data_IF_273096620263
#
_entry.id   IF_273096620263
#
_cell.length_a   1.000
_cell.length_b   1.000
_cell.length_c   1.000
_cell.angle_alpha   90.00
_cell.angle_beta   90.00
_cell.angle_gamma   90.00
#
_symmetry.space_group_name_H-M   'P 1'
#
loop_
_entity.id
_entity.type
_entity.pdbx_description
1 polymer ?
#
# COMPACT_ATOMS: atom_id res chain seq x y z
N UNK A 1 -12.56 58.39 -52.81
CA UNK A 1 -13.57 57.45 -52.45
C UNK A 1 -12.55 56.61 -51.06
N UNK A 2 -12.94 56.62 -49.95
CA UNK A 2 -12.70 55.92 -49.35
C UNK A 2 -12.63 54.01 -49.34
N UNK A 3 -11.87 53.50 -48.85
CA UNK A 3 -11.80 52.44 -47.52
C UNK A 3 -10.57 51.97 -46.73
N UNK A 4 -10.86 51.60 -45.86
CA UNK A 4 -9.28 51.14 -44.66
C UNK A 4 -9.66 49.66 -44.89
N UNK A 5 -8.74 49.09 -44.31
CA UNK A 5 -8.35 48.00 -43.14
C UNK A 5 -6.91 47.61 -43.03
N UNK A 6 -5.79 47.98 -42.65
CA UNK A 6 -5.76 48.14 -41.12
C UNK A 6 -5.77 47.04 -40.31
N UNK A 7 -4.80 46.03 -39.44
CA UNK A 7 -4.40 45.84 -38.61
C UNK A 7 -4.89 44.10 -38.14
N UNK A 8 -4.05 43.22 -37.90
CA UNK A 8 -2.61 42.99 -36.86
C UNK A 8 -2.31 41.58 -36.47
N UNK A 9 -1.43 41.58 -36.66
CA UNK A 9 -0.30 40.78 -36.11
C UNK A 9 -0.66 40.23 -34.76
N UNK A 10 -1.73 39.08 -34.45
CA UNK A 10 -2.12 39.00 -32.41
C UNK A 10 -0.89 38.02 -32.07
N UNK A 11 -0.10 39.03 -31.66
CA UNK A 11 1.06 37.94 -30.66
C UNK A 11 0.05 37.94 -29.65
N UNK A 12 -0.27 36.77 -29.28
CA UNK A 12 -0.81 36.34 -27.82
C UNK A 12 0.33 36.06 -27.00
N UNK A 13 0.63 36.75 -26.11
CA UNK A 13 1.24 36.90 -25.07
C UNK A 13 0.75 36.03 -24.20
N UNK A 14 0.98 34.63 -24.22
CA UNK A 14 0.63 33.43 -23.38
C UNK A 14 0.91 33.66 -21.94
N UNK A 15 0.98 35.23 -21.25
CA UNK A 15 1.21 34.85 -19.58
C UNK A 15 0.40 34.14 -19.20
N UNK A 16 0.50 33.34 -19.20
CA UNK A 16 0.07 31.73 -18.65
C UNK A 16 -0.18 31.89 -16.92
N UNK A 17 -1.29 32.13 -16.30
CA UNK A 17 -1.41 32.34 -14.89
C UNK A 17 -0.50 30.91 -14.42
N UNK A 18 0.24 31.20 -13.18
CA UNK A 18 0.98 30.41 -12.82
C UNK A 18 0.23 28.97 -11.44
N UNK A 19 -1.23 29.20 -12.29
CA UNK A 19 -2.13 28.26 -11.85
C UNK A 19 -1.44 26.89 -11.86
N UNK A 20 -0.83 26.06 -10.98
CA UNK A 20 -0.25 24.61 -10.89
C UNK A 20 -1.72 24.26 -10.89
N UNK A 21 -2.03 23.28 -11.99
CA UNK A 21 -3.29 22.03 -12.27
C UNK A 21 -3.02 21.56 -10.29
N UNK A 22 -4.36 21.62 -10.08
CA UNK A 22 -5.51 21.16 -9.24
C UNK A 22 -4.96 19.53 -8.90
N UNK A 23 -3.82 18.54 -8.24
CA UNK A 23 -3.78 17.87 -8.88
C UNK A 23 -6.06 17.06 -8.48
N UNK A 24 -5.71 16.22 -9.44
CA UNK A 24 -7.42 15.69 -9.56
C UNK A 24 -7.58 14.51 -8.57
N UNK A 25 -8.87 14.86 -7.81
CA UNK A 25 -9.15 14.24 -6.99
C UNK A 25 -8.82 12.43 -7.28
N UNK A 26 -8.87 11.84 -6.13
CA UNK A 26 -8.49 10.21 -6.31
C UNK A 26 -9.80 9.60 -6.82
N UNK A 27 -9.60 8.28 -7.57
CA UNK A 27 -11.06 8.04 -7.59
C UNK A 27 -11.13 7.32 -6.91
N UNK A 28 -12.91 7.34 -6.19
CA UNK A 28 -13.62 6.67 -5.31
C UNK A 28 -13.14 5.09 -4.92
N UNK A 29 -12.76 4.41 -6.22
CA UNK A 29 -11.95 2.57 -5.90
C UNK A 29 -10.96 2.82 -5.42
N UNK A 30 -9.78 4.07 -5.86
CA UNK A 30 -9.13 3.87 -5.25
C UNK A 30 -8.71 4.80 -3.25
N UNK A 31 -9.77 5.47 -3.44
CA UNK A 31 -10.21 5.75 -1.78
C UNK A 31 -10.10 4.08 -0.72
N UNK A 32 -11.30 3.43 -2.09
CA UNK A 32 -11.81 2.50 -0.68
C UNK A 32 -10.71 1.34 -0.84
N UNK A 33 -10.25 1.22 -1.55
CA UNK A 33 -8.91 0.39 -1.61
C UNK A 33 -7.96 0.74 -0.96
N UNK A 34 -7.54 2.15 -0.23
CA UNK A 34 -6.77 2.64 0.36
C UNK A 34 -7.45 2.82 2.12
N UNK A 35 -8.85 2.45 1.92
CA UNK A 35 -9.99 2.57 3.31
C UNK A 35 -9.16 0.86 3.87
N UNK A 36 -9.60 -0.06 2.65
CA UNK A 36 -9.31 -1.37 2.75
C UNK A 36 -8.00 -2.44 3.61
N UNK A 37 -6.47 -0.94 2.59
CA UNK A 37 -5.30 -1.11 3.44
C UNK A 37 -5.09 -0.82 4.89
N UNK A 38 -5.81 0.30 5.20
CA UNK A 38 -5.52 0.82 6.37
C UNK A 38 -6.43 -0.16 6.80
N UNK A 39 -7.70 -0.73 7.19
CA UNK A 39 -8.18 -1.40 7.89
C UNK A 39 -7.55 -2.95 8.53
N UNK A 40 -6.86 -2.94 7.05
CA UNK A 40 -5.86 -4.48 7.16
C UNK A 40 -4.89 -3.93 8.41
N UNK A 41 -4.43 -3.13 8.09
CA UNK A 41 -3.26 -2.25 8.85
C UNK A 41 -2.93 -2.37 10.14
N UNK A 42 -4.81 -2.12 10.80
CA UNK A 42 -4.97 -1.85 11.92
C UNK A 42 -5.30 -3.42 12.94
N UNK A 43 -5.22 -4.26 12.00
CA UNK A 43 -5.36 -5.23 12.35
C UNK A 43 -4.18 -6.00 12.61
N UNK A 44 -3.46 -5.65 12.11
CA UNK A 44 -1.98 -6.16 12.39
C UNK A 44 -1.47 -5.64 14.04
N UNK A 45 -1.83 -5.26 14.87
CA UNK A 45 -1.95 -4.73 16.24
C UNK A 45 -1.84 -5.44 16.95
N UNK A 46 -2.61 -6.58 16.35
CA UNK A 46 -3.31 -7.48 17.21
C UNK A 46 -2.23 -8.74 17.26
N UNK A 47 -0.94 -8.83 16.18
CA UNK A 47 0.24 -9.65 16.03
C UNK A 47 1.45 -8.62 16.32
N UNK A 48 1.00 -7.89 16.89
CA UNK A 48 2.30 -6.56 17.52
C UNK A 48 3.06 -6.04 16.61
N UNK A 49 2.80 -5.58 15.53
CA UNK A 49 2.97 -4.81 14.31
C UNK A 49 1.85 -3.44 15.06
N UNK A 50 2.27 -2.30 15.51
CA UNK A 50 2.19 -0.77 15.82
C UNK A 50 2.05 -0.25 14.76
N UNK A 51 0.86 1.28 14.72
CA UNK A 51 0.61 1.91 13.74
C UNK A 51 2.19 2.68 13.15
N UNK A 52 3.39 2.67 14.00
CA UNK A 52 4.95 3.39 13.60
C UNK A 52 5.88 2.36 12.70
N UNK A 53 4.46 0.95 12.45
CA UNK A 53 6.05 -0.04 11.69
C UNK A 53 5.08 -0.02 10.18
N UNK A 54 3.74 0.62 9.70
CA UNK A 54 3.08 0.80 8.73
C UNK A 54 2.44 1.83 7.91
N UNK A 55 2.38 1.60 6.27
CA UNK A 55 2.32 3.07 5.97
C UNK A 55 1.00 2.13 4.98
N UNK A 56 0.02 2.91 4.92
CA UNK A 56 -0.60 2.44 3.33
C UNK A 56 -0.71 3.66 2.53
N UNK A 57 -0.36 3.46 1.35
CA UNK A 57 -0.74 4.76 0.04
C UNK A 57 -1.15 3.70 -1.14
N UNK A 58 -1.17 4.33 -2.06
CA UNK A 58 -1.14 4.39 -3.61
C UNK A 58 -0.03 4.45 -4.34
N UNK A 59 0.37 3.49 -4.45
CA UNK A 59 1.54 2.77 -5.77
C UNK A 59 1.00 3.30 -7.52
N UNK A 60 1.71 4.08 -7.72
CA UNK A 60 1.79 4.38 -9.28
C UNK A 60 2.26 3.27 -10.30
N UNK A 61 3.07 3.00 -9.69
CA UNK A 61 4.17 1.99 -10.51
C UNK A 61 3.00 0.45 -10.74
N UNK A 62 2.69 0.31 -9.31
CA UNK A 62 1.51 -0.70 -9.57
C UNK A 62 -0.01 -1.04 -9.73
N UNK A 63 0.02 0.16 -9.96
CA UNK A 63 -1.64 0.79 -10.02
C UNK A 63 -2.35 0.19 -8.88
N UNK A 64 -1.91 0.34 -7.74
CA UNK A 64 -2.76 -0.24 -6.40
C UNK A 64 -2.62 0.58 -5.33
N UNK A 65 -3.42 -0.16 -4.31
CA UNK A 65 -3.31 0.47 -2.76
C UNK A 65 -2.54 -0.63 -2.23
N UNK A 66 -0.69 -0.18 -1.31
CA UNK A 66 -0.52 -0.95 -0.89
C UNK A 66 -0.23 -0.88 0.62
N UNK A 67 0.00 -1.62 1.39
CA UNK A 67 -0.05 -1.80 2.81
C UNK A 67 1.51 -1.92 3.25
N UNK A 68 2.46 -1.71 3.57
CA UNK A 68 3.64 -1.19 3.94
C UNK A 68 4.32 -1.68 4.88
N UNK A 69 4.71 -2.96 5.06
CA UNK A 69 5.24 -2.63 7.11
C UNK A 69 6.78 -3.17 7.00
N UNK A 70 6.96 -2.11 7.85
CA UNK A 70 8.66 -1.86 7.85
C UNK A 70 8.76 -3.37 9.02
N UNK A 71 9.83 -3.95 8.60
CA UNK A 71 10.81 -5.62 8.98
C UNK A 71 11.54 -5.30 9.53
N UNK A 72 12.22 -6.07 10.44
CA UNK A 72 14.08 -6.56 10.59
C UNK A 72 14.26 -6.81 9.59
N UNK A 73 13.91 -7.49 8.28
CA UNK A 73 14.27 -8.06 7.19
C UNK A 73 13.68 -6.92 5.95
N UNK A 74 13.34 -5.84 6.44
CA UNK A 74 13.50 -4.84 5.58
C UNK A 74 11.75 -4.87 5.44
N UNK A 75 11.24 -3.95 4.13
CA UNK A 75 10.17 -3.78 3.74
C UNK A 75 9.19 -4.50 2.87
N UNK A 76 8.14 -5.16 3.85
CA UNK A 76 6.98 -5.81 3.13
C UNK A 76 6.10 -5.23 2.44
N UNK A 77 5.21 -5.52 1.28
CA UNK A 77 4.12 -4.75 1.03
C UNK A 77 3.03 -5.63 0.75
N UNK A 78 1.65 -5.49 0.92
CA UNK A 78 0.72 -6.07 0.65
C UNK A 78 -0.04 -5.57 -0.41
N UNK A 79 -0.28 -5.10 -1.58
CA UNK A 79 -1.20 -5.05 -2.32
C UNK A 79 -2.38 -5.07 -2.08
N UNK A 80 -3.61 -4.15 -2.21
CA UNK A 80 -5.03 -4.47 -2.34
C UNK A 80 -5.27 -4.97 -4.17
N UNK A 81 -5.74 -6.09 -4.39
CA UNK A 81 -5.38 -6.57 -5.32
C UNK A 81 -6.85 -6.12 -6.17
N UNK A 82 -7.73 -6.40 -6.94
CA UNK A 82 -8.73 -6.54 -8.16
C UNK A 82 -9.86 -7.68 -7.29
N UNK A 83 -10.92 -7.61 -7.23
CA UNK A 83 -11.72 -8.58 -6.49
C UNK A 83 -11.57 -9.77 -7.48
N UNK A 84 -11.10 -10.85 -6.81
CA UNK A 84 -11.46 -12.27 -7.69
C UNK A 84 -9.92 -12.80 -7.44
N UNK A 85 -9.18 -11.84 -6.84
CA UNK A 85 -7.16 -12.04 -6.94
C UNK A 85 -7.26 -12.12 -5.74
N UNK A 86 -5.88 -12.94 -5.78
CA UNK A 86 -5.10 -13.39 -4.46
C UNK A 86 -4.60 -11.92 -3.84
N UNK A 87 -4.24 -12.02 -2.98
CA UNK A 87 -3.40 -10.55 -2.15
C UNK A 87 -1.83 -11.01 -2.16
N UNK A 88 -1.32 -10.25 -3.41
CA UNK A 88 0.22 -10.14 -3.75
C UNK A 88 0.89 -9.78 -2.20
N UNK A 89 2.08 -10.72 -2.37
CA UNK A 89 3.23 -9.86 -1.03
C UNK A 89 4.20 -9.68 -2.24
N UNK A 90 5.12 -8.52 -2.04
CA UNK A 90 6.64 -7.72 -2.52
C UNK A 90 7.45 -7.75 -1.43
N UNK A 91 8.72 -7.88 -1.60
CA UNK A 91 9.55 -7.66 -0.63
C UNK A 91 10.62 -7.02 -1.57
N UNK A 92 11.51 -5.34 -1.13
CA UNK A 92 12.04 -4.99 -2.25
C UNK A 92 11.58 -5.08 -3.67
N UNK A 93 10.49 -4.27 -3.87
CA UNK A 93 9.66 -4.42 -5.25
C UNK A 93 9.75 -5.53 -6.00
N UNK A 94 10.10 -6.78 -5.75
CA UNK A 94 9.86 -7.99 -6.23
C UNK A 94 8.56 -8.57 -5.62
N UNK A 95 7.75 -9.29 -6.17
CA UNK A 95 6.60 -9.51 -6.12
C UNK A 95 7.16 -11.72 -5.50
N UNK A 96 7.13 -11.40 -4.30
CA UNK A 96 7.58 -13.10 -3.31
C UNK A 96 6.56 -13.76 -3.50
N UNK A 97 5.54 -13.70 -3.12
CA UNK A 97 4.36 -14.45 -3.22
C UNK A 97 2.45 -13.95 -3.28
N UNK A 98 1.82 -14.68 -2.47
CA UNK A 98 0.65 -13.86 -1.95
C UNK A 98 -0.11 -14.78 -1.14
N UNK A 99 -1.34 -14.21 -0.54
CA UNK A 99 -1.36 -14.86 0.73
C UNK A 99 -2.60 -15.83 -0.03
N UNK A 100 -3.01 -16.90 1.13
CA UNK A 100 -4.24 -17.75 0.16
C UNK A 100 -5.42 -17.40 0.59
N UNK A 101 -5.62 -16.07 0.52
CA UNK A 101 -6.98 -15.38 0.26
C UNK A 101 -7.29 -14.86 -0.96
N UNK A 102 -8.72 -14.83 -1.12
CA UNK A 102 -8.91 -14.12 -2.41
C UNK A 102 -9.65 -12.17 -1.80
N UNK A 103 -9.61 -11.24 -2.53
CA UNK A 103 -10.27 -10.51 -2.49
C UNK A 103 -11.98 -10.60 -2.81
N UNK A 104 -13.01 -10.95 -1.87
CA UNK A 104 -14.32 -10.66 -2.03
C UNK A 104 -14.90 -10.29 -1.37
N UNK A 105 -16.16 -9.45 -1.59
CA UNK A 105 -17.07 -9.15 -0.69
C UNK A 105 -17.74 -9.71 0.22
N UNK A 106 -16.91 -9.42 1.47
CA UNK A 106 -17.25 -10.20 2.68
C UNK A 106 -15.88 -11.28 3.15
N UNK A 107 -15.09 -10.63 2.77
CA UNK A 107 -13.36 -11.48 3.24
C UNK A 107 -13.12 -9.93 4.47
N UNK A 108 -12.84 -10.82 5.71
CA UNK A 108 -12.77 -10.13 6.17
C UNK A 108 -11.51 -9.04 6.82
N UNK A 109 -11.24 -8.13 6.49
CA UNK A 109 -10.43 -6.89 6.72
C UNK A 109 -9.26 -7.95 8.07
N UNK A 110 -9.53 -7.82 8.71
CA UNK A 110 -8.97 -9.00 10.56
C UNK A 110 -8.31 -10.55 9.88
N UNK A 111 -9.03 -11.18 9.02
CA UNK A 111 -8.37 -12.19 8.49
C UNK A 111 -7.28 -12.04 7.73
N UNK A 112 -7.54 -11.64 6.75
CA UNK A 112 -6.24 -10.75 5.80
C UNK A 112 -5.33 -10.78 6.79
N UNK A 113 -5.44 -9.78 7.69
CA UNK A 113 -3.98 -9.35 8.58
C UNK A 113 -3.77 -10.50 9.32
N UNK A 114 -4.33 -11.46 9.52
CA UNK A 114 -4.01 -12.66 10.64
C UNK A 114 -3.27 -13.20 9.23
N UNK A 115 -3.38 -13.48 7.72
CA UNK A 115 -2.74 -14.18 6.83
C UNK A 115 -1.80 -13.46 6.43
N UNK A 116 -1.41 -12.35 6.45
CA UNK A 116 -0.06 -11.35 6.48
C UNK A 116 0.69 -11.69 7.42
N UNK A 117 0.41 -11.57 8.57
CA UNK A 117 1.20 -11.87 9.86
C UNK A 117 1.60 -12.91 9.94
N UNK A 118 0.98 -13.75 9.79
CA UNK A 118 1.50 -15.55 9.48
C UNK A 118 2.42 -15.12 8.62
N UNK A 119 2.54 -14.90 7.22
CA UNK A 119 3.18 -14.97 5.91
C UNK A 119 4.56 -14.34 6.24
N UNK A 120 4.35 -13.22 7.37
CA UNK A 120 5.56 -12.27 7.77
C UNK A 120 5.99 -13.16 8.87
N UNK A 121 5.87 -13.90 9.54
CA UNK A 121 6.38 -14.63 10.87
C UNK A 121 7.15 -15.91 9.56
N UNK A 122 6.58 -16.82 8.66
CA UNK A 122 6.89 -17.48 8.12
C UNK A 122 8.16 -17.08 7.80
N UNK A 123 8.46 -16.10 7.13
CA UNK A 123 9.96 -15.68 7.14
C UNK A 123 10.81 -15.15 7.91
N UNK A 124 10.26 -15.09 8.77
CA UNK A 124 11.23 -14.79 9.85
C UNK A 124 10.98 -13.31 9.81
N UNK A 125 10.24 -12.31 9.68
CA UNK A 125 10.02 -10.84 9.23
C UNK A 125 9.70 -10.34 10.54
N UNK A 126 8.66 -11.37 11.40
CA UNK A 126 8.51 -10.67 12.41
C UNK A 126 8.93 -11.07 13.88
N UNK A 127 10.08 -10.77 14.56
CA UNK A 127 10.41 -11.08 16.09
C UNK A 127 9.02 -11.03 16.73
N UNK A 128 8.45 -13.02 17.22
CA UNK A 128 7.42 -12.75 17.93
C UNK A 128 8.21 -12.82 19.50
N UNK A 129 7.99 -12.21 20.81
CA UNK A 129 8.03 -12.34 22.00
C UNK A 129 7.38 -13.79 22.48
N UNK A 130 7.49 -14.76 22.08
CA UNK A 130 7.15 -15.71 22.72
C UNK A 130 7.05 -16.86 21.75
N UNK A 131 8.01 -17.43 20.80
CA UNK A 131 8.24 -18.60 20.28
C UNK A 131 9.58 -19.58 20.51
N UNK A 132 10.54 -18.19 20.77
CA UNK A 132 12.12 -18.51 20.98
C UNK A 132 12.35 -19.29 22.29
N UNK A 133 11.24 -19.16 23.44
CA UNK A 133 11.69 -19.83 24.52
C UNK A 133 11.22 -20.91 24.70
N UNK A 134 12.02 -21.51 24.35
CA UNK A 134 12.59 -22.95 24.42
C UNK A 134 13.20 -22.83 25.45
N UNK A 135 13.37 -23.03 26.95
CA UNK A 135 14.25 -23.21 27.62
C UNK A 135 15.31 -24.75 27.08
N UNK A 136 16.32 -23.76 26.68
CA UNK A 136 17.54 -24.62 26.99
C UNK A 136 17.50 -25.92 28.20
N UNK A 137 17.44 -27.15 27.93
CA UNK A 137 17.73 -27.47 29.17
C UNK A 137 19.68 -27.52 29.80
N UNK A 138 19.47 -27.28 30.60
CA UNK A 138 20.53 -26.61 31.22
C UNK A 138 21.25 -27.84 31.68
N UNK A 139 21.59 -28.68 31.08
CA UNK A 139 22.46 -30.18 31.34
C UNK A 139 22.79 -29.56 33.06
N UNK A 140 22.53 -30.30 33.79
CA UNK A 140 23.42 -30.33 35.17
C UNK A 140 23.81 -31.52 35.02
N UNK A 141 25.44 -31.60 34.75
CA UNK A 141 26.55 -32.40 35.16
C UNK A 141 27.63 -31.74 36.20
#
# INVERSE_FOLDING_TARGET
>A
MARTAALSETYADDHGCGCVPRPAEPDPDTIADLMQARAIASGLAEFGIGPARWSAAYDHQAAAAVLRVDTLRGLYALAIPAPGQPFPVHHRGERIGALDCRRAYGTADSYTAALFAAYLRDRAALDLPGRDACPTPQNMV
#
